data_IF_480988333056
#
_entry.id   IF_480988333056
#
_cell.length_a   1.000
_cell.length_b   1.000
_cell.length_c   1.000
_cell.angle_alpha   90.00
_cell.angle_beta   90.00
_cell.angle_gamma   90.00
#
_symmetry.space_group_name_H-M   'P 1'
#
loop_
_entity.id
_entity.type
_entity.pdbx_description
1 polymer ?
#
# COMPACT_ATOMS: atom_id res chain seq x y z
N UNK A 1 11.88 14.75 -9.81
CA UNK A 1 13.11 14.85 -9.58
C UNK A 1 13.50 13.73 -11.16
N UNK A 2 14.05 14.12 -11.06
CA UNK A 2 14.96 13.97 -12.53
C UNK A 2 15.72 12.17 -12.46
N UNK A 3 16.09 11.59 -11.06
CA UNK A 3 16.50 10.18 -10.92
C UNK A 3 15.44 9.33 -10.23
N UNK A 4 15.04 8.63 -10.61
CA UNK A 4 14.05 7.47 -9.97
C UNK A 4 15.11 6.73 -8.89
N UNK A 5 15.47 7.08 -8.68
CA UNK A 5 16.64 6.21 -7.35
C UNK A 5 17.20 6.97 -5.91
N UNK A 6 17.54 6.56 -5.26
CA UNK A 6 17.49 6.97 -3.46
C UNK A 6 18.91 8.12 -3.44
N UNK A 7 19.01 8.69 -2.61
CA UNK A 7 19.79 9.58 -1.98
C UNK A 7 20.41 9.17 -1.55
N UNK A 8 21.80 9.40 -1.06
CA UNK A 8 23.12 9.21 -0.26
C UNK A 8 22.19 8.68 0.93
N UNK A 9 21.48 9.15 1.84
CA UNK A 9 20.35 9.13 3.21
C UNK A 9 19.93 8.07 3.06
N UNK A 10 19.38 8.31 2.17
CA UNK A 10 17.87 7.14 1.35
C UNK A 10 19.04 5.64 1.34
N UNK A 11 19.96 5.28 0.74
CA UNK A 11 20.86 4.46 0.78
C UNK A 11 21.30 3.96 1.95
N UNK A 12 21.69 4.84 2.92
CA UNK A 12 22.00 4.63 4.13
C UNK A 12 20.19 4.30 5.31
N UNK A 13 19.40 4.43 5.11
CA UNK A 13 18.08 4.13 5.25
C UNK A 13 17.72 2.62 4.88
N UNK A 14 18.46 2.51 3.87
CA UNK A 14 18.26 0.99 2.66
C UNK A 14 18.64 -0.17 3.66
N UNK A 15 19.76 0.01 4.07
CA UNK A 15 21.12 -0.30 4.56
C UNK A 15 20.92 -0.84 6.38
N UNK A 16 20.17 0.27 6.74
CA UNK A 16 19.56 -0.34 8.46
C UNK A 16 18.01 -1.16 8.09
N UNK A 17 17.13 -0.93 6.97
CA UNK A 17 16.18 -1.69 6.67
C UNK A 17 16.42 -3.04 6.75
N UNK A 18 17.64 -3.13 5.70
CA UNK A 18 17.90 -4.73 5.40
C UNK A 18 18.39 -5.46 6.58
N UNK A 19 18.86 -4.50 7.53
CA UNK A 19 19.64 -5.25 9.24
C UNK A 19 18.72 -5.72 9.95
N UNK A 20 17.35 -5.47 9.40
CA UNK A 20 15.76 -5.78 10.15
C UNK A 20 15.01 -6.76 9.58
N UNK A 21 15.23 -6.45 8.21
CA UNK A 21 14.50 -7.73 7.53
C UNK A 21 15.22 -8.93 7.54
N UNK A 22 16.93 -8.90 7.70
CA UNK A 22 17.32 -10.14 7.38
C UNK A 22 17.23 -11.31 8.77
N UNK A 23 16.64 -10.73 9.93
CA UNK A 23 16.16 -11.29 10.96
C UNK A 23 15.05 -11.97 11.01
N UNK A 24 14.05 -11.98 9.95
CA UNK A 24 12.75 -12.38 9.51
C UNK A 24 12.49 -13.40 8.59
N UNK A 25 12.04 -14.59 8.60
CA UNK A 25 11.63 -15.73 7.88
C UNK A 25 10.75 -14.66 6.67
N UNK A 26 11.41 -14.77 6.04
CA UNK A 26 10.48 -13.96 4.54
C UNK A 26 10.15 -15.08 3.37
N UNK A 27 9.16 -15.32 3.43
CA UNK A 27 8.41 -16.30 2.26
C UNK A 27 8.51 -15.87 1.29
N UNK A 28 7.77 -14.32 0.45
CA UNK A 28 7.85 -13.90 -0.60
C UNK A 28 8.70 -12.11 -0.29
N UNK A 29 9.19 -11.78 -1.60
CA UNK A 29 9.26 -10.12 -1.53
C UNK A 29 8.66 -10.06 -2.99
N UNK A 30 7.96 -8.85 -2.69
CA UNK A 30 7.20 -8.43 -4.15
C UNK A 30 7.95 -6.68 -3.98
N UNK A 31 7.86 -6.23 -5.30
CA UNK A 31 8.40 -4.84 -5.32
C UNK A 31 7.89 -3.96 -6.94
N UNK A 32 7.90 -2.67 -6.28
CA UNK A 32 7.74 -1.67 -7.58
C UNK A 32 8.57 -1.48 -8.67
N UNK A 33 7.94 -1.84 -9.63
CA UNK A 33 9.19 -1.18 -10.68
C UNK A 33 9.41 -0.31 -10.98
N UNK A 34 9.20 0.82 -10.15
CA UNK A 34 9.91 2.24 -9.97
C UNK A 34 11.68 1.81 -9.28
N UNK A 35 12.61 2.32 -9.94
CA UNK A 35 14.03 2.10 -9.11
C UNK A 35 14.32 2.88 -8.00
N UNK A 36 13.56 3.78 -7.30
CA UNK A 36 13.71 4.08 -5.67
C UNK A 36 13.35 2.77 -5.13
N UNK A 37 12.40 2.01 -5.75
CA UNK A 37 11.95 1.20 -4.81
C UNK A 37 12.94 -0.05 -4.92
N UNK A 38 13.04 -0.68 -5.83
CA UNK A 38 14.05 -1.35 -6.81
C UNK A 38 15.80 -1.36 -5.46
N UNK A 39 16.17 -0.20 -5.54
CA UNK A 39 17.08 0.62 -4.84
C UNK A 39 17.04 0.29 -3.34
N UNK A 40 15.84 0.24 -2.75
CA UNK A 40 15.28 0.37 -1.33
C UNK A 40 15.73 -1.31 -1.05
N UNK A 41 14.91 -2.29 -1.90
CA UNK A 41 14.75 -3.69 -1.21
C UNK A 41 16.94 -4.51 -1.65
N UNK A 42 17.42 -3.75 -2.56
CA UNK A 42 18.56 -4.43 -2.83
C UNK A 42 19.49 -5.22 -1.82
N UNK A 43 19.69 -4.09 -0.82
CA UNK A 43 20.70 -4.73 -0.02
C UNK A 43 19.84 -6.00 0.77
N UNK A 44 18.89 -5.57 0.97
CA UNK A 44 18.04 -7.06 1.91
C UNK A 44 17.95 -8.24 1.10
N UNK A 45 17.87 -7.94 -0.88
CA UNK A 45 17.92 -9.21 -1.07
C UNK A 45 19.47 -9.94 -1.54
N UNK A 46 20.16 -8.81 -1.56
CA UNK A 46 21.50 -8.98 -1.98
C UNK A 46 22.09 -10.02 -0.35
N UNK A 47 21.98 -9.35 0.99
CA UNK A 47 22.93 -10.13 2.25
C UNK A 47 21.77 -11.57 2.39
N UNK A 48 20.67 -11.43 2.05
CA UNK A 48 19.00 -12.82 2.09
C UNK A 48 19.81 -14.03 0.71
N UNK A 49 21.12 -13.74 -0.14
CA UNK A 49 20.86 -14.41 -1.53
C UNK A 49 19.46 -14.41 -1.84
N UNK A 50 18.34 -13.88 -2.34
CA UNK A 50 17.01 -14.05 -2.92
C UNK A 50 16.78 -13.03 -3.05
N UNK A 51 15.59 -13.41 -4.38
CA UNK A 51 15.18 -12.41 -5.02
C UNK A 51 13.52 -11.76 -4.94
N UNK A 52 13.29 -10.91 -5.38
CA UNK A 52 11.61 -9.82 -5.22
C UNK A 52 11.02 -10.05 -6.82
N UNK A 53 10.22 -10.43 -6.89
CA UNK A 53 9.11 -10.35 -7.57
C UNK A 53 8.37 -9.14 -8.29
N UNK A 54 8.80 -8.28 -9.34
CA UNK A 54 8.46 -7.47 -9.72
C UNK A 54 6.98 -7.32 -10.19
N UNK A 55 6.68 -6.58 -9.46
CA UNK A 55 4.67 -6.44 -9.84
C UNK A 55 4.57 -5.00 -10.25
N UNK A 56 4.05 -4.79 -11.61
CA UNK A 56 3.12 -3.60 -12.14
C UNK A 56 2.42 -2.57 -11.17
N UNK A 57 1.52 -3.40 -10.69
CA UNK A 57 0.15 -2.43 -9.62
C UNK A 57 0.87 -1.85 -8.17
N UNK A 58 2.36 -2.81 -8.08
CA UNK A 58 3.10 -2.04 -6.74
C UNK A 58 3.63 -0.29 -6.91
N UNK A 59 3.00 -0.06 -8.39
CA UNK A 59 3.66 2.10 -8.72
C UNK A 59 3.14 2.29 -7.56
N UNK A 60 3.55 3.87 -7.58
CA UNK A 60 2.65 4.94 -6.59
C UNK A 60 1.73 4.82 -7.20
N UNK A 61 0.75 5.17 -6.55
CA UNK A 61 -0.93 5.77 -6.37
C UNK A 61 -1.09 6.86 -7.11
N UNK A 62 -0.18 7.41 -8.06
CA UNK A 62 -0.29 8.29 -8.94
C UNK A 62 -1.41 9.21 -10.03
N UNK A 63 -2.93 8.60 -9.79
CA UNK A 63 -3.96 9.33 -10.63
C UNK A 63 -4.02 10.32 -10.50
N UNK A 64 -4.48 11.21 -11.17
CA UNK A 64 -4.38 12.92 -11.01
C UNK A 64 -6.35 12.95 -10.98
N UNK A 65 -6.47 14.22 -10.11
CA UNK A 65 -7.92 14.39 -9.40
C UNK A 65 -7.42 16.23 -9.74
N UNK A 66 -8.64 16.74 -9.96
CA UNK A 66 -9.12 18.12 -9.89
C UNK A 66 -9.16 18.42 -8.43
N UNK A 67 -8.11 18.88 -8.30
CA UNK A 67 -8.31 18.98 -6.30
C UNK A 67 -8.96 20.74 -6.23
N UNK A 68 -9.12 20.95 -5.00
CA UNK A 68 -9.93 21.77 -4.73
C UNK A 68 -8.95 23.36 -4.51
N UNK A 69 -7.81 22.91 -4.24
CA UNK A 69 -7.12 24.05 -3.91
C UNK A 69 -6.03 24.20 -4.58
N UNK A 70 -6.23 23.21 -5.81
CA UNK A 70 -5.03 23.49 -6.69
C UNK A 70 -5.98 23.67 -8.24
N UNK A 71 -5.42 24.98 -8.76
CA UNK A 71 -6.61 25.31 -10.11
C UNK A 71 -5.77 25.01 -11.15
N UNK A 72 -4.62 25.43 -11.67
CA UNK A 72 -4.23 25.07 -12.17
C UNK A 72 -3.22 23.73 -13.18
N UNK A 73 -3.80 23.20 -12.86
CA UNK A 73 -3.16 21.63 -13.09
C UNK A 73 -4.03 20.50 -12.18
N UNK A 74 -3.92 19.28 -12.81
CA UNK A 74 -4.82 17.88 -11.91
C UNK A 74 -3.45 17.64 -11.04
N UNK A 75 -3.37 17.06 -10.03
CA UNK A 75 -2.88 16.36 -8.90
C UNK A 75 -2.93 15.48 -8.67
N UNK A 76 -1.99 14.79 -7.29
CA UNK A 76 -2.46 13.23 -6.82
C UNK A 76 -3.56 13.87 -5.87
N UNK A 77 -4.29 12.42 -5.35
CA UNK A 77 -5.79 12.63 -4.63
C UNK A 77 -5.27 12.37 -3.10
N UNK A 78 -3.95 12.79 -2.44
CA UNK A 78 -3.99 13.23 -1.38
C UNK A 78 -3.00 14.74 -1.00
N UNK A 79 -3.09 14.87 0.44
CA UNK A 79 -2.56 16.54 0.61
C UNK A 79 -3.41 17.07 0.08
N UNK A 80 -4.56 17.14 0.63
CA UNK A 80 -5.59 18.17 0.75
C UNK A 80 -6.07 19.05 1.76
N UNK A 81 -5.82 20.49 1.37
CA UNK A 81 -6.42 21.22 2.82
C UNK A 81 -7.57 20.96 3.78
N UNK A 82 -7.20 20.36 4.95
CA UNK A 82 -8.53 19.77 5.84
C UNK A 82 -9.58 20.35 5.68
N UNK A 83 -9.86 21.68 5.40
CA UNK A 83 -10.94 22.60 5.45
C UNK A 83 -11.73 22.11 3.65
N UNK A 84 -11.01 21.19 3.28
CA UNK A 84 -11.75 21.10 1.53
C UNK A 84 -12.24 19.88 1.90
N UNK A 85 -11.26 18.46 2.29
CA UNK A 85 -11.88 17.51 2.18
C UNK A 85 -12.55 16.71 3.51
N UNK A 86 -12.54 17.40 4.75
CA UNK A 86 -13.26 16.65 5.70
C UNK A 86 -14.45 17.60 6.08
N UNK A 87 -14.87 18.34 4.93
CA UNK A 87 -16.64 18.73 4.76
C UNK A 87 -17.46 18.03 4.05
N UNK A 88 -16.81 16.80 3.23
CA UNK A 88 -17.74 15.47 2.48
C UNK A 88 -17.49 14.41 3.25
N UNK A 89 -18.86 13.82 4.27
CA UNK A 89 -18.84 12.74 4.55
C UNK A 89 -18.47 11.44 3.81
N UNK A 90 -19.26 11.45 2.66
CA UNK A 90 -18.67 10.20 1.81
C UNK A 90 -17.08 10.00 2.26
N UNK A 91 -15.99 11.30 2.41
CA UNK A 91 -14.81 10.86 2.13
C UNK A 91 -14.50 10.11 3.44
N UNK A 92 -15.21 9.75 4.60
CA UNK A 92 -14.99 9.14 5.79
C UNK A 92 -15.60 7.53 5.45
N UNK A 93 -16.28 7.10 4.69
CA UNK A 93 -17.02 6.04 4.59
C UNK A 93 -15.94 5.03 3.23
N UNK A 94 -16.21 3.98 3.60
CA UNK A 94 -14.91 2.82 3.08
C UNK A 94 -15.71 2.81 1.79
N UNK A 95 -17.11 2.52 1.72
CA UNK A 95 -17.45 2.20 0.02
C UNK A 95 -17.93 3.49 -0.59
N UNK A 96 -18.14 4.50 0.16
CA UNK A 96 -18.41 5.73 -0.40
C UNK A 96 -17.44 7.07 -0.88
N UNK A 97 -16.18 6.77 -0.40
CA UNK A 97 -15.47 8.17 -0.69
C UNK A 97 -14.66 8.22 -1.70
N UNK A 98 -15.20 7.37 -3.17
CA UNK A 98 -15.37 7.71 -4.28
C UNK A 98 -16.02 8.31 -5.17
N UNK A 99 -17.30 8.46 -4.49
CA UNK A 99 -18.43 9.27 -5.21
C UNK A 99 -19.08 10.46 -4.82
N UNK A 100 -17.66 11.18 -4.74
CA UNK A 100 -17.40 12.84 -4.61
C UNK A 100 -16.94 13.33 -6.39
N UNK A 101 -17.61 14.67 -6.54
CA UNK A 101 -17.54 14.58 -8.35
C UNK A 101 -16.41 14.58 -8.60
N UNK A 102 -15.15 15.30 -8.23
CA UNK A 102 -14.02 15.22 -8.22
C UNK A 102 -13.16 13.81 -8.36
N UNK A 103 -13.51 12.36 -7.67
CA UNK A 103 -13.17 11.45 -7.44
C UNK A 103 -13.78 11.04 -9.35
N UNK A 104 -15.02 10.72 -9.27
CA UNK A 104 -15.84 10.54 -10.29
C UNK A 104 -15.40 10.93 -11.54
N UNK A 105 -14.73 12.14 -11.73
CA UNK A 105 -14.24 12.89 -12.88
C UNK A 105 -13.20 12.24 -13.14
N UNK A 106 -12.40 11.65 -12.90
CA UNK A 106 -11.28 10.52 -13.04
C UNK A 106 -11.02 9.16 -12.70
N UNK A 107 -10.14 8.48 -13.48
CA UNK A 107 -10.29 6.97 -13.65
C UNK A 107 -9.91 6.47 -11.66
N UNK A 108 -10.06 7.22 -11.09
CA UNK A 108 -9.44 7.17 -9.24
C UNK A 108 -9.72 5.65 -9.16
N UNK A 109 -10.99 5.27 -9.04
CA UNK A 109 -11.88 3.93 -8.70
C UNK A 109 -11.69 2.73 -9.86
N UNK A 110 -11.26 3.06 -10.53
CA UNK A 110 -11.21 1.78 -11.64
C UNK A 110 -9.63 1.44 -10.94
N UNK A 111 -8.70 2.54 -10.93
CA UNK A 111 -7.53 1.97 -10.46
C UNK A 111 -7.34 1.67 -9.24
N UNK A 112 -7.94 1.89 -8.46
CA UNK A 112 -8.12 1.53 -6.97
C UNK A 112 -8.35 -0.09 -6.86
N UNK A 113 -9.53 -0.51 -7.82
CA UNK A 113 -10.42 -1.60 -7.84
C UNK A 113 -9.21 -2.74 -8.13
N UNK A 114 -8.39 -1.90 -9.68
CA UNK A 114 -7.34 -2.68 -10.38
C UNK A 114 -6.42 -3.24 -9.05
N UNK A 115 -6.06 -2.09 -8.43
CA UNK A 115 -5.25 -2.72 -7.31
C UNK A 115 -5.29 -3.52 -6.30
N UNK A 116 -6.18 -3.25 -5.61
CA UNK A 116 -6.94 -4.09 -4.86
C UNK A 116 -6.99 -5.65 -5.17
N UNK A 117 -7.39 -5.74 -6.67
CA UNK A 117 -7.93 -7.17 -7.16
C UNK A 117 -6.84 -7.96 -7.26
N UNK A 118 -5.80 -6.81 -7.89
CA UNK A 118 -4.18 -7.68 -7.80
C UNK A 118 -3.32 -7.86 -6.52
N UNK A 119 -3.46 -7.15 -5.42
CA UNK A 119 -3.52 -7.71 -3.72
C UNK A 119 -4.35 -8.83 -3.98
N UNK A 120 -5.63 -8.96 -3.95
CA UNK A 120 -6.33 -10.34 -3.77
C UNK A 120 -5.88 -11.53 -4.39
N UNK A 121 -5.42 -11.25 -5.80
CA UNK A 121 -5.37 -12.71 -6.80
C UNK A 121 -3.88 -13.22 -5.90
N UNK A 122 -3.43 -11.92 -5.45
CA UNK A 122 -2.05 -12.34 -4.97
C UNK A 122 -2.13 -13.24 -3.28
N UNK A 123 -2.95 -12.30 -2.51
CA UNK A 123 -2.99 -13.30 -1.47
C UNK A 123 -3.77 -14.70 -1.50
N UNK A 124 -5.11 -15.03 -2.60
CA UNK A 124 -5.79 -16.37 -3.16
C UNK A 124 -4.36 -17.20 -3.01
N UNK A 125 -3.39 -16.57 -3.37
CA UNK A 125 -2.19 -17.80 -3.55
C UNK A 125 -1.67 -18.00 -2.77
N UNK A 126 -1.36 -17.62 -1.55
CA UNK A 126 -1.19 -17.53 -0.28
C UNK A 126 -2.12 -18.07 0.71
N UNK A 127 -3.26 -18.75 0.01
CA UNK A 127 -3.89 -19.58 1.10
C UNK A 127 -5.52 -18.37 1.57
N UNK A 128 -5.50 -16.89 1.08
CA UNK A 128 -6.71 -16.41 1.66
C UNK A 128 -7.44 -15.61 0.42
N UNK A 129 -8.81 -16.17 0.36
CA UNK A 129 -9.81 -15.36 -0.73
C UNK A 129 -10.45 -14.70 -0.43
N UNK A 130 -10.49 -13.28 -0.78
CA UNK A 130 -11.64 -11.94 -0.27
C UNK A 130 -12.99 -12.80 -0.50
N UNK A 131 -14.12 -11.99 0.88
CA UNK A 131 -14.83 -12.87 0.87
C UNK A 131 -15.77 -11.73 1.82
N UNK A 132 -16.36 -10.40 0.78
CA UNK A 132 -17.06 -9.74 1.34
C UNK A 132 -15.55 -8.27 2.20
N UNK A 133 -16.02 -8.11 3.13
CA UNK A 133 -14.95 -7.29 4.32
C UNK A 133 -13.64 -8.59 5.12
N UNK A 134 -14.03 -9.92 4.74
CA UNK A 134 -12.81 -10.50 5.26
C UNK A 134 -12.54 -11.37 4.10
N UNK A 135 -11.33 -12.48 4.77
CA UNK A 135 -11.13 -13.63 3.87
C UNK A 135 -11.26 -14.76 4.24
N UNK A 136 -11.81 -15.60 3.16
CA UNK A 136 -11.97 -17.23 3.43
C UNK A 136 -10.28 -17.35 3.71
N UNK A 137 -10.02 -18.24 4.76
CA UNK A 137 -9.00 -19.64 5.05
C UNK A 137 -8.71 -20.52 4.09
N UNK A 138 -8.79 -20.90 3.17
CA UNK A 138 -8.42 -22.06 2.00
C UNK A 138 -7.03 -22.88 2.81
N UNK A 139 -5.90 -22.31 3.05
CA UNK A 139 -4.78 -22.69 3.81
C UNK A 139 -4.23 -22.10 4.46
N UNK A 140 -4.47 -22.63 5.93
CA UNK A 140 -4.07 -21.16 6.92
C UNK A 140 -2.04 -21.57 6.78
N UNK A 141 -1.39 -20.79 7.12
CA UNK A 141 -0.20 -20.14 6.83
C UNK A 141 0.34 -19.45 8.04
N UNK A 142 2.00 -19.22 8.15
CA UNK A 142 2.42 -17.79 9.16
C UNK A 142 3.55 -17.31 7.95
N UNK A 143 3.53 -17.41 7.02
CA UNK A 143 3.66 -17.08 5.78
C UNK A 143 3.80 -15.31 6.20
N UNK A 144 5.21 -14.99 5.87
CA UNK A 144 5.64 -13.54 5.56
C UNK A 144 6.45 -13.10 4.45
N UNK A 145 5.00 -12.03 4.10
CA UNK A 145 5.64 -11.59 2.33
C UNK A 145 5.88 -9.59 3.14
N UNK A 146 7.49 -9.55 2.32
CA UNK A 146 7.33 -8.30 1.84
C UNK A 146 6.95 -7.52 0.84
N UNK A 147 6.08 -6.54 0.74
CA UNK A 147 6.32 -5.41 -0.20
C UNK A 147 6.96 -4.32 -0.52
N UNK A 148 7.56 -3.55 -1.12
CA UNK A 148 8.58 -2.56 -1.36
C UNK A 148 7.24 -1.91 -2.61
N UNK A 149 7.17 -0.72 -1.68
CA UNK A 149 5.97 0.04 -2.53
C UNK A 149 5.94 1.50 -2.28
N UNK A 150 5.16 2.08 -2.11
CA UNK A 150 5.01 4.00 -2.22
C UNK A 150 4.06 4.05 -1.05
N UNK A 151 4.20 5.68 -0.50
CA UNK A 151 3.20 5.70 0.56
C UNK A 151 1.82 5.92 -0.07
N UNK A 152 1.56 6.85 -1.29
CA UNK A 152 -0.10 6.44 -1.85
C UNK A 152 -0.70 4.83 -2.08
N UNK A 153 0.26 4.29 -2.45
CA UNK A 153 -0.14 2.86 -2.67
C UNK A 153 -0.60 1.59 -1.52
N UNK A 154 0.84 2.40 -0.54
CA UNK A 154 0.27 1.71 0.96
C UNK A 154 -1.08 1.69 1.20
N UNK A 155 -1.24 3.22 1.79
CA UNK A 155 -2.75 3.72 1.93
C UNK A 155 -3.86 2.92 1.04
N UNK A 156 -3.78 2.78 0.01
CA UNK A 156 -4.68 1.91 -1.25
C UNK A 156 -4.94 0.57 -0.36
N UNK A 157 -3.63 -0.29 -0.57
CA UNK A 157 -3.38 -1.62 0.12
C UNK A 157 -4.33 -1.70 1.62
N UNK A 158 -3.69 -0.75 2.63
CA UNK A 158 -4.38 -0.64 3.87
C UNK A 158 -5.72 -0.30 4.01
N UNK A 159 -6.34 0.38 2.84
CA UNK A 159 -7.65 0.61 2.77
C UNK A 159 -8.50 -0.49 2.80
N UNK A 160 -8.02 -0.97 1.84
CA UNK A 160 -8.82 -2.74 1.14
C UNK A 160 -8.93 -3.89 2.32
N UNK A 161 -7.14 -4.05 3.04
CA UNK A 161 -6.88 -4.74 3.78
C UNK A 161 -8.20 -4.24 5.23
N UNK A 162 -8.11 -3.41 5.65
CA UNK A 162 -8.29 -2.79 6.55
C UNK A 162 -10.00 -2.11 6.69
N UNK A 163 -10.49 -1.96 5.36
CA UNK A 163 -12.10 -1.54 5.26
C UNK A 163 -12.01 0.04 5.79
N UNK A 164 -11.25 0.87 5.44
CA UNK A 164 -11.32 2.08 5.85
C UNK A 164 -11.19 2.72 4.73
N UNK A 165 -11.56 3.82 4.45
CA UNK A 165 -11.94 4.71 3.07
C UNK A 165 -10.11 5.22 2.93
N UNK A 166 -9.36 5.28 1.62
CA UNK A 166 -8.28 5.57 1.66
C UNK A 166 -7.79 7.30 2.09
N UNK A 167 -9.62 7.96 2.19
CA UNK A 167 -9.51 9.33 2.21
C UNK A 167 -8.50 9.56 3.78
N UNK A 168 -9.15 9.12 4.82
CA UNK A 168 -8.70 9.13 5.76
C UNK A 168 -7.40 8.37 6.19
N UNK A 169 -7.08 7.32 5.46
CA UNK A 169 -5.16 7.40 5.54
C UNK A 169 -4.55 8.19 4.87
N UNK A 170 -4.49 8.60 3.59
CA UNK A 170 -3.65 9.53 2.40
C UNK A 170 -3.90 10.72 3.57
N UNK A 171 -5.00 11.30 4.49
CA UNK A 171 -4.61 12.79 5.45
C UNK A 171 -4.28 12.43 6.81
N UNK A 172 -4.38 11.40 7.04
CA UNK A 172 -4.62 10.79 8.71
C UNK A 172 -3.21 9.83 9.25
N UNK A 173 -2.24 9.89 8.36
CA UNK A 173 -0.91 8.96 8.20
C UNK A 173 0.06 9.41 7.70
N UNK A 174 1.08 8.95 8.41
CA UNK A 174 2.62 9.92 7.21
C UNK A 174 3.37 8.76 7.90
N UNK A 175 3.85 7.84 6.56
CA UNK A 175 5.40 7.01 7.02
C UNK A 175 6.46 7.54 5.95
N UNK A 176 7.80 7.54 6.99
CA UNK A 176 8.67 8.38 6.53
C UNK A 176 9.28 6.81 5.46
N UNK A 177 10.26 7.60 4.85
CA UNK A 177 11.21 6.32 3.69
C UNK A 177 11.65 5.25 4.50
N UNK A 178 12.04 4.35 3.92
CA UNK A 178 12.09 2.81 4.65
C UNK A 178 11.58 2.34 6.26
N UNK A 179 10.83 3.21 6.16
CA UNK A 179 9.62 2.89 7.47
C UNK A 179 8.95 1.20 7.21
N UNK A 180 8.47 0.98 7.83
CA UNK A 180 7.61 -0.95 7.89
C UNK A 180 6.32 -0.91 8.59
N UNK A 181 5.69 -0.91 7.57
CA UNK A 181 4.31 -0.82 8.02
C UNK A 181 3.85 -2.83 8.37
N UNK A 182 3.29 -3.09 9.73
CA UNK A 182 2.84 -4.41 9.85
C UNK A 182 1.65 -4.59 9.91
N UNK A 183 1.21 -5.43 8.99
CA UNK A 183 -0.17 -6.36 9.07
C UNK A 183 -0.27 -7.50 9.41
N UNK A 184 -0.68 -8.04 10.28
CA UNK A 184 -0.98 -9.55 10.86
C UNK A 184 -2.55 -10.18 10.05
N UNK A 185 -2.34 -11.31 9.49
CA UNK A 185 -4.01 -12.36 9.44
C UNK A 185 -4.49 -12.86 10.80
N UNK A 186 -5.96 -12.82 11.54
CA UNK A 186 -6.36 -13.18 12.14
C UNK A 186 -6.75 -13.76 12.12
N UNK A 187 -7.36 -15.20 12.41
CA UNK A 187 -7.61 -16.19 11.92
C UNK A 187 -8.94 -16.64 13.96
N UNK A 188 -9.99 -15.91 14.37
CA UNK A 188 -10.81 -15.88 15.80
C UNK A 188 -11.21 -17.46 15.40
N UNK A 189 -11.96 -17.70 14.39
CA UNK A 189 -12.90 -18.59 13.35
C UNK A 189 -12.00 -19.11 12.72
N UNK A 190 -12.24 -21.00 12.72
CA UNK A 190 -12.03 -22.07 11.60
C UNK A 190 -11.90 -21.20 10.47
N UNK A 191 -11.41 -21.31 9.19
CA UNK A 191 -11.74 -21.21 7.92
C UNK A 191 -11.86 -18.89 7.96
N UNK A 192 -12.10 -18.67 8.74
CA UNK A 192 -12.17 -16.95 8.26
C UNK A 192 -10.97 -15.81 9.15
N UNK A 193 -10.62 -15.07 8.39
CA UNK A 193 -9.56 -14.34 8.65
C UNK A 193 -9.66 -12.95 8.40
N UNK A 194 -9.32 -11.84 9.08
CA UNK A 194 -9.20 -10.20 9.05
C UNK A 194 -7.88 -9.54 9.04
N UNK A 195 -7.29 -9.09 8.62
CA UNK A 195 -6.39 -8.43 8.10
C UNK A 195 -6.31 -7.20 9.81
N UNK A 196 -5.11 -7.11 10.85
CA UNK A 196 -4.59 -6.20 11.70
C UNK A 196 -3.58 -5.33 11.53
N UNK A 197 -3.73 -4.10 11.52
CA UNK A 197 -2.32 -3.58 11.94
C UNK A 197 -1.85 -3.28 13.20
N UNK A 198 -0.47 -3.85 13.16
CA UNK A 198 0.23 -4.05 14.81
C UNK A 198 1.40 -2.96 14.34
N UNK A 199 1.37 -2.25 13.33
CA UNK A 199 2.74 -1.00 13.93
C UNK A 199 2.54 -0.69 12.36
N UNK A 200 2.82 1.03 11.93
CA UNK A 200 2.77 1.70 10.81
C UNK A 200 3.98 2.29 10.86
N UNK A 201 4.80 2.99 10.04
CA UNK A 201 6.20 3.26 9.85
C UNK A 201 6.79 2.98 10.52
#
# INVERSE_FOLDING_TARGET
YTIDSLTEKGWREAEFLSERLTKLEIRDFYVSPLGRAKDTVSPTLKKMNRTATECDWLREFDVLIDRPDVTDKKIIPWDWLPQDWTRDERFYQYDHWFENERMLASDLKGHYDYVTGKLDELLAKHGYVRDGHCYKVVESNEDTLVFFCHFGLECVLLSHLLNISPMVLWHGVCAAPSSVTTLNTEERREGIAAFRMSAFG
#
